data_IF_893730853917
#
_entry.id   IF_893730853917
#
_cell.length_a   1.000
_cell.length_b   1.000
_cell.length_c   1.000
_cell.angle_alpha   90.00
_cell.angle_beta   90.00
_cell.angle_gamma   90.00
#
_symmetry.space_group_name_H-M   'P 1'
#
loop_
_entity.id
_entity.type
_entity.pdbx_description
1 polymer ?
#
# COMPACT_ATOMS: atom_id res chain seq x y z
N UNK A 1 17.86 8.79 -11.53
CA UNK A 1 18.76 8.77 -13.18
C UNK A 1 19.97 8.23 -12.95
N UNK A 2 21.10 8.84 -12.07
CA UNK A 2 22.38 8.70 -12.02
C UNK A 2 22.65 6.88 -12.01
N UNK A 3 22.30 6.51 -11.20
CA UNK A 3 22.40 5.09 -10.73
C UNK A 3 21.58 3.94 -11.44
N UNK A 4 20.97 4.47 -12.64
CA UNK A 4 20.68 3.89 -13.83
C UNK A 4 21.55 3.91 -15.19
N UNK A 5 22.45 5.15 -15.27
CA UNK A 5 23.05 5.27 -15.69
C UNK A 5 24.31 4.42 -15.41
N UNK A 6 24.69 4.84 -14.27
CA UNK A 6 25.97 3.87 -13.95
C UNK A 6 25.50 2.26 -14.08
N UNK A 7 24.61 1.38 -14.24
CA UNK A 7 24.40 0.01 -14.15
C UNK A 7 24.64 -0.29 -15.62
N UNK A 8 24.45 0.56 -16.78
CA UNK A 8 24.85 0.73 -18.48
C UNK A 8 26.15 0.65 -18.41
N UNK A 9 26.89 1.73 -17.68
CA UNK A 9 28.33 1.95 -18.01
C UNK A 9 29.51 0.95 -17.45
N UNK A 10 28.90 -0.07 -16.56
CA UNK A 10 29.53 -0.78 -15.81
C UNK A 10 28.86 -2.38 -16.02
N UNK A 11 28.86 -3.63 -16.78
CA UNK A 11 28.25 -4.29 -16.86
C UNK A 11 28.90 -5.48 -15.95
N UNK A 12 30.07 -5.57 -15.53
CA UNK A 12 30.72 -6.32 -14.32
C UNK A 12 29.87 -5.93 -12.93
N UNK A 13 28.60 -5.06 -13.11
CA UNK A 13 28.67 -4.84 -11.51
C UNK A 13 26.94 -4.47 -11.75
N UNK A 14 26.82 -5.05 -12.99
CA UNK A 14 25.06 -4.96 -13.42
C UNK A 14 24.68 -5.78 -12.45
N UNK A 15 24.82 -6.87 -11.49
CA UNK A 15 23.87 -7.80 -11.01
C UNK A 15 23.96 -7.50 -9.46
N UNK A 16 25.34 -6.47 -9.11
CA UNK A 16 25.14 -5.90 -7.93
C UNK A 16 23.77 -4.85 -7.75
N UNK A 17 24.05 -4.17 -8.57
CA UNK A 17 22.82 -3.07 -8.92
C UNK A 17 22.01 -3.37 -9.06
N UNK A 18 21.27 -4.88 -9.90
CA UNK A 18 20.20 -5.50 -9.73
C UNK A 18 19.83 -6.08 -8.38
N UNK A 19 20.58 -6.18 -7.32
CA UNK A 19 20.70 -7.15 -6.19
C UNK A 19 19.71 -5.81 -5.20
N UNK A 20 20.95 -4.38 -5.23
CA UNK A 20 20.54 -3.23 -4.66
C UNK A 20 18.91 -2.73 -4.82
N UNK A 21 18.40 -2.57 -6.65
CA UNK A 21 17.39 -2.29 -7.22
C UNK A 21 16.14 -3.01 -6.08
N UNK A 22 16.40 -4.01 -6.20
CA UNK A 22 15.22 -5.35 -6.14
C UNK A 22 15.28 -4.82 -4.11
N UNK A 23 16.53 -5.05 -3.19
CA UNK A 23 16.37 -4.50 -2.11
C UNK A 23 15.31 -3.24 -1.81
N UNK A 24 15.68 -1.85 -2.54
CA UNK A 24 15.01 -1.01 -2.58
C UNK A 24 13.88 -1.36 -2.79
N UNK A 25 13.05 -1.74 -4.03
CA UNK A 25 12.01 -1.98 -4.41
C UNK A 25 11.49 -2.81 -3.39
N UNK A 26 11.44 -3.55 -2.89
CA UNK A 26 11.04 -4.93 -1.72
C UNK A 26 10.97 -3.88 -0.41
N UNK A 27 11.91 -3.33 0.28
CA UNK A 27 11.46 -2.40 1.29
C UNK A 27 10.59 -1.40 0.92
N UNK A 28 10.35 -0.42 -0.15
CA UNK A 28 9.03 -0.10 -0.59
C UNK A 28 8.20 -0.31 -0.17
N UNK A 29 7.87 -1.71 -1.08
CA UNK A 29 6.45 -2.48 -1.64
C UNK A 29 6.07 -2.82 0.37
N UNK A 30 7.13 -3.31 1.19
CA UNK A 30 6.59 -3.70 2.41
C UNK A 30 5.65 -2.38 3.26
N UNK A 31 6.48 -1.21 2.95
CA UNK A 31 5.98 0.19 3.63
C UNK A 31 4.70 0.47 2.90
N UNK A 32 4.39 0.14 1.53
CA UNK A 32 2.88 0.27 0.93
C UNK A 32 1.76 -0.80 1.48
N UNK A 33 2.63 -1.97 1.58
CA UNK A 33 1.55 -3.08 2.32
C UNK A 33 1.05 -2.55 3.38
N UNK A 34 2.20 -2.04 4.66
CA UNK A 34 1.07 -1.68 5.71
C UNK A 34 0.17 -0.87 5.36
N UNK A 35 0.43 0.30 4.88
CA UNK A 35 -0.28 1.00 4.71
C UNK A 35 -1.53 0.89 3.78
N UNK A 36 -1.60 0.04 2.69
CA UNK A 36 -3.19 -0.62 2.70
C UNK A 36 -3.46 -1.49 3.49
N UNK A 37 -2.76 -2.37 4.51
CA UNK A 37 -3.80 -2.86 5.54
C UNK A 37 -4.75 -1.98 6.53
N UNK A 38 -3.69 -0.32 7.08
CA UNK A 38 -4.64 0.09 7.61
C UNK A 38 -5.46 0.67 7.18
N UNK A 39 -5.29 1.10 5.29
CA UNK A 39 -6.24 1.77 4.92
C UNK A 39 -7.76 0.67 4.70
N UNK A 40 -7.40 -0.67 4.42
CA UNK A 40 -8.45 -1.98 4.80
C UNK A 40 -9.29 -1.89 5.60
N UNK A 41 -8.46 -1.48 6.61
CA UNK A 41 -8.83 -1.75 8.24
C UNK A 41 -9.60 -0.51 8.52
N UNK A 42 -9.48 0.59 8.38
CA UNK A 42 -10.18 2.13 7.94
C UNK A 42 -11.43 1.63 7.38
N UNK A 43 -11.80 1.60 6.16
CA UNK A 43 -12.40 1.30 5.30
C UNK A 43 -13.58 0.19 5.67
N UNK A 44 -13.25 -1.12 6.37
CA UNK A 44 -14.41 -1.88 6.85
C UNK A 44 -14.72 -1.47 8.32
N UNK A 45 -14.12 -0.51 8.93
CA UNK A 45 -14.51 -0.02 9.99
C UNK A 45 -16.02 1.16 9.61
N UNK A 46 -15.24 1.99 8.79
CA UNK A 46 -16.07 3.00 8.18
C UNK A 46 -18.03 2.19 7.38
N UNK A 47 -17.43 1.34 7.06
CA UNK A 47 -18.15 0.02 6.43
C UNK A 47 -19.67 -0.30 7.65
N UNK A 48 -18.85 -1.04 8.46
CA UNK A 48 -19.94 -1.39 9.60
C UNK A 48 -20.39 0.11 10.65
N UNK A 49 -19.84 1.18 10.46
CA UNK A 49 -20.15 2.12 10.94
C UNK A 49 -21.66 2.80 10.09
N UNK A 50 -21.78 2.28 8.59
CA UNK A 50 -22.13 2.82 7.64
C UNK A 50 -23.50 2.01 8.06
N UNK A 51 -23.43 0.82 8.21
CA UNK A 51 -24.41 -0.23 8.45
C UNK A 51 -25.06 -0.29 9.28
N UNK A 52 -24.77 -0.20 10.61
CA UNK A 52 -25.55 0.23 11.66
C UNK A 52 -25.98 1.57 11.84
N UNK A 53 -26.10 2.80 10.97
CA UNK A 53 -26.06 3.52 11.11
C UNK A 53 -27.45 3.62 10.29
N UNK A 54 -27.93 2.96 8.77
CA UNK A 54 -28.82 2.63 8.25
C UNK A 54 -29.88 1.49 8.70
N UNK A 55 -29.62 0.78 10.04
CA UNK A 55 -30.08 0.04 10.87
C UNK A 55 -30.72 0.76 11.64
N UNK A 56 -30.38 1.81 12.21
CA UNK A 56 -31.17 2.09 13.03
C UNK A 56 -31.94 3.61 12.58
N UNK A 57 -31.54 4.55 11.36
CA UNK A 57 -32.44 5.07 10.91
C UNK A 57 -33.89 4.27 10.21
N UNK A 58 -33.78 2.79 9.70
CA UNK A 58 -34.45 2.11 9.58
C UNK A 58 -35.72 1.17 10.71
N UNK A 59 -35.05 1.45 12.23
CA UNK A 59 -35.89 1.50 13.39
C UNK A 59 -36.67 2.74 13.93
N UNK A 60 -36.17 3.50 13.22
CA UNK A 60 -37.22 5.00 13.49
C UNK A 60 -38.90 4.77 12.95
N UNK A 61 -39.54 5.06 14.17
CA UNK A 61 -41.31 4.87 13.96
C UNK A 61 -41.50 6.01 12.84
N UNK A 62 -41.86 5.79 11.78
CA UNK A 62 -42.54 6.61 10.75
C UNK A 62 -43.35 7.58 11.56
N UNK A 63 -43.67 8.85 12.18
CA UNK A 63 -44.40 9.61 12.80
C UNK A 63 -45.16 10.31 11.67
#
# INVERSE_FOLDING_TARGET
MVLLIATVLDPSKRLFYLGWFYEKTCALLNEVDKLVAIVKVKIKHNHEIMSTNVASVSLLPYH
#
